data_IF_015020950775
#
_entry.id   IF_015020950775
#
_cell.length_a   1.000
_cell.length_b   1.000
_cell.length_c   1.000
_cell.angle_alpha   90.00
_cell.angle_beta   90.00
_cell.angle_gamma   90.00
#
_symmetry.space_group_name_H-M   'P 1'
#
loop_
_entity.id
_entity.type
_entity.pdbx_description
1 polymer ?
#
# COMPACT_ATOMS: atom_id res chain seq x y z
N UNK A 1 22.26 17.94 11.70
CA UNK A 1 21.29 17.93 10.60
C UNK A 1 21.14 17.00 9.89
N UNK A 2 19.85 17.17 9.13
CA UNK A 2 19.29 15.72 8.53
C UNK A 2 19.93 15.58 7.71
N UNK A 3 19.82 13.94 7.20
CA UNK A 3 20.89 13.51 6.09
C UNK A 3 20.60 13.24 4.78
N UNK A 4 21.96 13.70 4.17
CA UNK A 4 21.40 14.68 2.96
C UNK A 4 21.44 13.59 1.71
N UNK A 5 22.15 12.40 2.09
CA UNK A 5 22.42 11.64 1.27
C UNK A 5 21.52 10.16 1.27
N UNK A 6 20.98 9.34 0.37
CA UNK A 6 20.18 7.76 0.89
C UNK A 6 20.71 7.39 1.58
N UNK A 7 22.41 7.16 1.23
CA UNK A 7 23.56 6.13 1.70
C UNK A 7 23.79 6.25 2.87
N UNK A 8 23.57 7.43 3.25
CA UNK A 8 24.32 7.98 5.11
C UNK A 8 23.09 7.03 6.17
N UNK A 9 21.97 6.94 5.49
CA UNK A 9 20.53 6.83 6.23
C UNK A 9 20.65 5.18 6.27
N UNK A 10 20.98 4.57 4.82
CA UNK A 10 21.29 3.12 4.69
C UNK A 10 22.42 2.75 5.66
N UNK A 11 23.47 3.18 5.65
CA UNK A 11 24.52 2.67 6.42
C UNK A 11 24.39 3.22 7.90
N UNK A 12 23.60 3.93 8.27
CA UNK A 12 23.22 4.17 9.82
C UNK A 12 22.34 3.04 10.11
N UNK A 13 21.04 2.72 9.67
CA UNK A 13 20.56 1.65 9.95
C UNK A 13 20.82 0.25 9.77
N UNK A 14 21.82 0.20 9.02
CA UNK A 14 22.98 -0.94 9.02
C UNK A 14 23.51 -1.56 10.46
N UNK A 15 24.17 -0.36 10.76
CA UNK A 15 25.49 -0.13 11.35
C UNK A 15 24.78 0.17 13.01
N UNK A 16 23.45 0.29 13.01
CA UNK A 16 22.80 0.24 14.34
C UNK A 16 21.80 -0.89 14.67
N UNK A 17 21.06 -1.61 13.95
CA UNK A 17 20.67 -2.70 14.22
C UNK A 17 19.31 -2.18 13.96
N UNK A 18 18.53 -1.08 12.75
CA UNK A 18 17.57 -1.00 12.10
C UNK A 18 17.06 -1.63 11.63
N UNK A 19 17.74 -1.54 10.45
CA UNK A 19 17.28 -2.62 9.33
C UNK A 19 18.37 -3.12 8.12
N UNK A 20 18.27 -4.47 7.62
CA UNK A 20 19.08 -4.84 6.58
C UNK A 20 18.64 -5.74 5.94
N UNK A 21 19.31 -6.38 4.57
CA UNK A 21 18.85 -6.96 3.69
C UNK A 21 18.27 -8.32 3.89
N UNK A 22 17.56 -8.95 3.81
CA UNK A 22 16.37 -9.97 4.03
C UNK A 22 17.56 -11.11 3.75
N UNK A 23 18.28 -12.28 4.10
CA UNK A 23 18.78 -13.49 4.16
C UNK A 23 20.32 -13.35 3.37
N UNK A 24 20.78 -11.86 3.94
CA UNK A 24 21.92 -11.46 3.65
C UNK A 24 23.22 -12.33 3.42
N UNK A 25 23.50 -13.52 4.54
CA UNK A 25 24.25 -14.44 4.49
C UNK A 25 24.39 -15.83 2.99
N UNK A 26 23.38 -15.55 2.38
CA UNK A 26 23.08 -16.45 1.05
C UNK A 26 23.11 -15.67 0.06
N UNK A 27 23.31 -14.30 0.11
CA UNK A 27 23.30 -13.04 -1.06
C UNK A 27 22.06 -12.45 -0.60
N UNK A 28 21.58 -12.00 0.00
CA UNK A 28 20.40 -11.58 0.08
C UNK A 28 19.20 -11.56 -0.80
N UNK A 29 18.11 -11.68 -0.41
CA UNK A 29 16.61 -11.44 -0.89
C UNK A 29 16.08 -10.19 -1.64
N UNK A 30 15.94 -10.08 -2.79
CA UNK A 30 16.18 -8.75 -3.25
C UNK A 30 14.53 -7.99 -2.93
N UNK A 31 14.78 -6.44 -2.52
CA UNK A 31 13.49 -5.97 -2.08
C UNK A 31 13.10 -6.34 -1.03
N UNK A 32 14.03 -7.02 -0.16
CA UNK A 32 12.88 -7.42 1.16
C UNK A 32 14.42 -7.75 2.24
N UNK A 33 13.83 -6.79 3.33
CA UNK A 33 14.50 -6.35 4.48
C UNK A 33 14.07 -6.77 6.00
N UNK A 34 14.82 -7.19 6.68
CA UNK A 34 14.42 -7.76 7.92
C UNK A 34 14.87 -6.52 9.25
N UNK A 35 13.90 -6.07 10.20
CA UNK A 35 14.16 -4.98 11.45
C UNK A 35 15.26 -5.70 12.27
N UNK A 36 16.22 -5.08 12.45
CA UNK A 36 16.93 -5.15 13.74
C UNK A 36 16.59 -4.97 14.67
N UNK A 37 16.81 -5.20 16.00
CA UNK A 37 16.17 -5.47 17.24
C UNK A 37 16.29 -3.89 18.02
N UNK A 38 16.45 -2.43 17.35
CA UNK A 38 15.96 -1.65 17.53
C UNK A 38 15.31 -1.06 16.65
N UNK A 39 15.39 -1.38 15.34
CA UNK A 39 13.99 -1.56 14.28
C UNK A 39 12.76 -2.37 14.18
N UNK A 40 12.93 -3.07 15.23
CA UNK A 40 11.98 -4.24 15.13
C UNK A 40 10.65 -3.26 16.47
N UNK A 41 11.37 -2.75 17.46
CA UNK A 41 10.86 -2.04 18.66
C UNK A 41 10.57 -0.33 18.01
N UNK A 42 11.24 0.01 16.69
CA UNK A 42 11.17 1.60 15.96
C UNK A 42 9.55 1.15 15.39
N UNK A 43 9.87 0.27 14.96
CA UNK A 43 9.02 -0.29 13.36
C UNK A 43 7.38 -0.38 14.36
N UNK A 44 7.50 -1.09 15.83
CA UNK A 44 6.02 -1.24 16.79
C UNK A 44 5.93 0.05 17.02
N UNK A 45 6.87 0.67 17.86
CA UNK A 45 6.09 2.12 17.90
C UNK A 45 5.37 3.14 17.39
N UNK A 46 5.83 3.36 16.18
CA UNK A 46 4.95 3.91 15.16
C UNK A 46 3.23 3.09 14.82
N UNK A 47 3.72 1.55 14.77
CA UNK A 47 2.15 1.33 14.57
C UNK A 47 1.48 1.23 16.06
N UNK A 48 1.88 1.56 17.12
CA UNK A 48 1.38 1.43 18.32
C UNK A 48 0.25 3.30 18.65
N UNK A 49 1.21 3.90 17.87
CA UNK A 49 1.26 5.56 18.09
C UNK A 49 -0.33 5.59 17.08
N UNK A 50 0.35 5.38 15.43
CA UNK A 50 -1.46 4.92 14.85
C UNK A 50 -2.24 4.90 15.17
N UNK A 51 -2.45 3.03 15.60
CA UNK A 51 -3.43 2.57 16.61
C UNK A 51 -4.33 3.40 17.53
N UNK A 52 -3.10 4.06 18.22
CA UNK A 52 -3.55 4.66 19.66
C UNK A 52 -4.35 6.21 18.63
N UNK A 53 -3.96 7.00 18.05
CA UNK A 53 -4.43 7.98 17.32
C UNK A 53 -5.69 7.41 16.43
N UNK A 54 -5.77 6.54 16.06
CA UNK A 54 -6.69 6.13 15.54
C UNK A 54 -7.73 5.84 15.68
N UNK A 55 -7.23 4.84 16.59
CA UNK A 55 -8.65 3.83 17.22
C UNK A 55 -9.03 4.13 18.46
N UNK A 56 -7.67 3.91 19.38
CA UNK A 56 -7.83 4.23 21.30
C UNK A 56 -8.44 5.62 21.87
N UNK A 57 -7.94 6.57 20.37
CA UNK A 57 -8.40 7.74 21.25
C UNK A 57 -9.81 8.60 20.77
N UNK A 58 -10.02 7.46 19.39
CA UNK A 58 -11.61 7.89 18.99
C UNK A 58 -12.90 6.74 19.18
N UNK A 59 -14.21 6.97 19.07
CA UNK A 59 -15.49 6.50 19.46
C UNK A 59 -15.92 5.97 17.90
N UNK A 60 -15.47 6.44 16.84
CA UNK A 60 -15.83 6.16 15.98
C UNK A 60 -15.07 4.82 14.92
N UNK A 61 -13.64 4.48 15.00
CA UNK A 61 -13.28 3.62 14.60
C UNK A 61 -12.76 2.46 15.46
N UNK A 62 -12.71 1.15 14.63
CA UNK A 62 -12.81 0.03 15.09
C UNK A 62 -11.48 -0.93 14.03
N UNK A 63 -10.37 -1.57 15.27
CA UNK A 63 -9.55 -2.02 14.54
C UNK A 63 -9.83 -3.87 14.27
N UNK A 64 -9.66 -4.31 13.07
CA UNK A 64 -9.41 -5.39 12.49
C UNK A 64 -8.37 -6.12 12.28
N UNK A 65 -8.63 -7.58 12.37
CA UNK A 65 -7.16 -8.28 11.49
C UNK A 65 -7.16 -8.99 10.82
N UNK A 66 -7.90 -8.80 9.27
CA UNK A 66 -8.13 -9.62 8.34
C UNK A 66 -6.94 -10.18 8.04
N UNK A 67 -7.59 -11.61 7.31
CA UNK A 67 -6.09 -12.75 6.71
C UNK A 67 -5.64 -12.41 5.29
N UNK A 68 -4.50 -12.32 5.29
CA UNK A 68 -3.03 -12.34 3.99
C UNK A 68 -3.74 -13.00 2.45
N UNK A 69 -4.25 -14.42 3.38
CA UNK A 69 -4.32 -15.07 2.48
C UNK A 69 -6.19 -14.66 1.67
N UNK A 70 -5.96 -14.38 0.14
CA UNK A 70 -7.59 -14.32 0.08
C UNK A 70 -7.76 -14.97 -1.46
N UNK A 71 -8.90 -15.58 -1.70
CA UNK A 71 -9.24 -16.24 -2.53
C UNK A 71 -9.33 -15.40 -4.00
N UNK A 72 -9.48 -16.05 -5.05
CA UNK A 72 -9.29 -14.74 -6.65
C UNK A 72 -10.24 -14.36 -6.57
N UNK A 73 -11.61 -14.32 -6.14
CA UNK A 73 -13.12 -13.68 -6.49
C UNK A 73 -13.04 -12.34 -5.91
N UNK A 74 -12.06 -12.34 -4.60
CA UNK A 74 -12.04 -10.63 -3.69
C UNK A 74 -10.98 -10.04 -4.80
N UNK A 75 -9.92 -10.68 -5.27
CA UNK A 75 -9.01 -9.43 -6.51
C UNK A 75 -9.81 -9.26 -7.87
N UNK A 76 -10.72 -10.52 -8.05
CA UNK A 76 -10.68 -10.22 -9.51
C UNK A 76 -12.00 -8.82 -9.07
N UNK A 77 -12.96 -8.94 -8.25
CA UNK A 77 -13.91 -8.58 -8.31
C UNK A 77 -13.35 -6.27 -7.72
N UNK A 78 -12.61 -6.66 -7.30
CA UNK A 78 -11.89 -5.09 -6.66
C UNK A 78 -11.05 -4.62 -7.70
N UNK A 79 -10.61 -5.69 -8.88
CA UNK A 79 -10.29 -4.81 -10.09
C UNK A 79 -8.55 -5.48 -10.21
N UNK A 80 -8.34 -5.88 -9.13
CA UNK A 80 -6.15 -6.14 -8.76
C UNK A 80 -6.22 -6.85 -9.80
N UNK A 81 -6.84 -8.70 -10.34
CA UNK A 81 -6.29 -9.23 -11.35
C UNK A 81 -6.05 -8.46 -12.53
N UNK A 82 -7.20 -7.78 -12.73
CA UNK A 82 -6.98 -6.73 -14.19
C UNK A 82 -6.21 -5.64 -14.38
N UNK A 83 -5.85 -4.84 -13.00
CA UNK A 83 -5.44 -3.74 -13.54
C UNK A 83 -4.36 -3.41 -12.71
N UNK A 84 -3.71 -4.52 -11.66
CA UNK A 84 -2.41 -4.48 -11.42
C UNK A 84 -1.47 -4.67 -11.39
N UNK A 85 -1.19 -3.95 -12.78
CA UNK A 85 -0.26 -4.30 -13.53
C UNK A 85 1.10 -3.05 -13.64
N UNK A 86 1.84 -3.79 -14.11
CA UNK A 86 2.92 -2.72 -14.41
C UNK A 86 3.88 -3.12 -15.88
N UNK A 87 3.92 -2.26 -16.71
CA UNK A 87 4.51 -2.28 -18.15
C UNK A 87 6.13 -2.75 -18.42
N UNK A 88 5.77 -4.12 -18.37
CA UNK A 88 7.41 -4.88 -18.11
C UNK A 88 8.06 -5.41 -19.38
N UNK A 89 9.59 -4.90 -19.59
CA UNK A 89 10.09 -5.32 -20.71
C UNK A 89 11.82 -5.86 -19.88
N UNK A 90 11.87 -6.88 -21.07
CA UNK A 90 12.78 -7.40 -20.88
C UNK A 90 14.02 -6.88 -21.83
N UNK A 91 15.06 -6.49 -21.18
CA UNK A 91 16.27 -6.73 -21.86
C UNK A 91 17.23 -8.01 -22.89
N UNK A 92 16.76 -8.16 -24.47
CA UNK A 92 17.18 -9.02 -25.05
C UNK A 92 18.59 -9.44 -24.84
N UNK A 93 20.24 -8.26 -24.84
CA UNK A 93 21.00 -8.86 -24.55
C UNK A 93 21.04 -9.50 -22.90
N UNK A 94 20.86 -8.40 -21.75
CA UNK A 94 21.40 -9.13 -20.59
C UNK A 94 20.11 -9.60 -19.50
N UNK A 95 19.32 -9.75 -20.26
CA UNK A 95 18.10 -10.39 -19.69
C UNK A 95 17.48 -9.71 -18.80
N UNK A 96 17.77 -8.93 -17.94
CA UNK A 96 17.31 -7.58 -16.98
C UNK A 96 16.06 -7.24 -17.36
N UNK A 97 15.09 -7.55 -16.64
CA UNK A 97 13.63 -6.98 -16.31
C UNK A 97 13.17 -5.37 -15.80
N UNK A 98 13.00 -4.44 -16.60
CA UNK A 98 12.65 -3.27 -16.07
C UNK A 98 11.32 -2.85 -16.27
N UNK A 99 10.70 -1.85 -15.79
CA UNK A 99 9.30 -1.28 -15.54
C UNK A 99 9.83 -0.33 -16.86
N UNK A 100 8.87 -0.43 -17.82
CA UNK A 100 9.32 0.63 -18.91
C UNK A 100 9.13 2.15 -18.65
N UNK A 101 7.93 2.55 -18.35
CA UNK A 101 7.07 3.82 -17.60
C UNK A 101 8.50 4.57 -16.56
N UNK A 102 9.12 3.67 -16.32
CA UNK A 102 10.67 4.13 -15.16
C UNK A 102 11.69 4.04 -15.09
N UNK A 103 12.14 3.78 -17.02
CA UNK A 103 13.55 4.62 -17.32
C UNK A 103 13.24 5.80 -17.74
N UNK A 104 14.83 6.22 -17.41
CA UNK A 104 15.01 7.66 -17.71
C UNK A 104 14.94 7.51 -19.53
N UNK A 105 15.69 6.73 -20.31
CA UNK A 105 15.27 6.66 -21.49
C UNK A 105 14.90 5.36 -21.81
N UNK A 106 13.46 5.01 -22.59
CA UNK A 106 13.00 4.28 -23.29
C UNK A 106 13.79 2.89 -24.24
N UNK A 107 14.54 3.56 -24.55
CA UNK A 107 15.43 2.63 -25.87
C UNK A 107 16.98 2.44 -25.01
N UNK A 108 17.13 2.50 -24.39
CA UNK A 108 18.65 1.95 -23.49
C UNK A 108 18.65 1.42 -22.21
N UNK A 109 19.06 0.63 -22.14
CA UNK A 109 19.06 -0.52 -20.63
C UNK A 109 19.91 0.41 -20.07
N UNK A 110 19.55 0.54 -18.72
CA UNK A 110 20.40 1.20 -17.95
C UNK A 110 21.17 0.29 -17.01
N UNK A 111 21.44 -1.46 -16.98
CA UNK A 111 22.32 -2.14 -16.54
C UNK A 111 23.27 -2.38 -17.77
N UNK A 112 22.89 -2.55 -18.90
CA UNK A 112 24.26 -3.04 -20.00
C UNK A 112 24.65 -1.59 -20.88
N UNK A 113 23.46 -1.06 -21.13
CA UNK A 113 23.98 0.25 -22.16
C UNK A 113 23.61 -0.43 -23.54
N UNK A 114 22.60 -1.09 -24.10
CA UNK A 114 22.54 -1.41 -24.76
C UNK A 114 21.28 -0.50 -25.74
N UNK A 115 21.18 -0.21 -26.38
CA UNK A 115 20.31 0.04 -27.28
C UNK A 115 19.26 -0.15 -28.08
N UNK A 116 17.73 -0.52 -27.91
CA UNK A 116 17.09 -0.91 -28.78
C UNK A 116 16.69 -2.26 -28.95
N UNK A 117 17.04 -2.74 -27.14
CA UNK A 117 17.10 -3.69 -26.81
C UNK A 117 16.35 -4.56 -25.93
N UNK A 118 14.91 -3.51 -25.83
CA UNK A 118 14.14 -4.34 -25.23
C UNK A 118 12.97 -4.73 -25.94
N UNK A 119 12.06 -6.07 -25.26
CA UNK A 119 11.35 -6.50 -26.06
C UNK A 119 9.91 -6.06 -26.32
N UNK A 120 8.84 -6.09 -26.43
CA UNK A 120 7.15 -5.24 -26.16
C UNK A 120 7.07 -5.20 -25.05
N UNK A 121 6.50 -4.40 -24.29
CA UNK A 121 5.91 -4.63 -23.42
C UNK A 121 4.97 -5.24 -23.34
N UNK A 122 4.95 -5.87 -21.96
CA UNK A 122 3.64 -6.64 -21.33
C UNK A 122 3.08 -6.03 -19.85
N UNK A 123 1.57 -6.35 -19.88
CA UNK A 123 1.35 -6.21 -18.71
C UNK A 123 1.99 -7.28 -17.54
N UNK A 124 2.15 -7.14 -16.59
CA UNK A 124 2.80 -7.63 -15.54
C UNK A 124 2.01 -7.75 -14.31
N UNK A 125 1.44 -8.39 -13.51
CA UNK A 125 0.67 -8.60 -12.73
C UNK A 125 1.18 -8.52 -11.23
N UNK A 126 1.26 -7.71 -10.68
CA UNK A 126 1.77 -7.58 -9.76
C UNK A 126 1.66 -8.38 -8.22
N UNK A 127 0.28 -8.87 -8.05
CA UNK A 127 -0.15 -9.90 -6.93
C UNK A 127 0.90 -10.85 -6.65
N UNK A 128 1.34 -11.42 -5.78
CA UNK A 128 1.87 -12.65 -5.57
C UNK A 128 0.93 -13.77 -5.29
N UNK A 129 1.01 -14.71 -6.46
CA UNK A 129 -0.07 -15.56 -6.58
C UNK A 129 0.61 -17.52 -5.79
N UNK A 130 -0.22 -18.02 -5.08
CA UNK A 130 0.08 -18.96 -4.50
C UNK A 130 -1.39 -20.45 -5.10
N UNK A 131 -0.49 -21.44 -3.98
CA UNK A 131 -1.40 -23.03 -3.89
C UNK A 131 -1.72 -22.91 -2.65
N UNK A 132 -3.71 -22.93 -2.32
CA UNK A 132 -3.73 -23.34 -1.48
C UNK A 132 -4.16 -24.66 -1.62
N UNK A 133 -4.44 -25.78 -0.56
CA UNK A 133 -4.54 -27.27 -0.52
C UNK A 133 -2.90 -28.09 -0.28
N UNK A 134 -3.24 -29.75 -0.23
CA UNK A 134 -2.10 -29.98 0.08
C UNK A 134 -1.68 -31.02 -1.14
N UNK A 135 -2.12 -30.49 -2.24
CA UNK A 135 -1.71 -31.48 -3.54
C UNK A 135 -0.89 -30.10 -4.40
N UNK A 136 0.49 -30.42 -4.75
CA UNK A 136 0.73 -29.98 -6.15
C UNK A 136 0.30 -29.95 -7.33
N UNK A 137 -0.25 -28.84 -7.43
CA UNK A 137 -0.75 -28.41 -8.56
C UNK A 137 -2.00 -29.00 -9.12
N UNK A 138 -2.95 -28.73 -7.44
CA UNK A 138 -3.94 -29.36 -8.03
C UNK A 138 -4.89 -28.30 -6.70
N UNK A 139 -3.89 -27.98 -6.09
CA UNK A 139 -4.36 -26.99 -4.98
C UNK A 139 -5.33 -25.06 -5.91
N UNK A 140 -6.23 -24.84 -5.23
CA UNK A 140 -7.01 -24.10 -5.78
C UNK A 140 -6.41 -22.79 -5.08
N UNK A 141 -6.00 -21.63 -6.41
CA UNK A 141 -5.20 -20.92 -7.07
C UNK A 141 -5.75 -19.34 -4.86
N UNK A 142 -4.49 -18.76 -4.48
CA UNK A 142 -4.76 -17.93 -3.62
C UNK A 142 -3.73 -17.04 -3.57
N UNK A 143 -4.10 -16.11 -3.48
CA UNK A 143 -2.80 -14.14 -3.64
C UNK A 143 -3.08 -14.26 -2.12
N UNK A 144 -1.53 -13.59 -1.59
CA UNK A 144 -1.32 -12.69 -1.07
C UNK A 144 -1.70 -11.59 -1.14
N UNK A 145 -2.01 -10.68 -0.01
CA UNK A 145 -3.51 -9.25 -0.73
C UNK A 145 -2.29 -8.08 -0.86
N UNK A 146 -2.40 -7.31 -1.73
CA UNK A 146 -1.36 -6.42 -2.30
C UNK A 146 -1.78 -4.78 -1.65
N UNK A 147 -3.10 -4.83 -0.93
CA UNK A 147 -3.49 -4.11 0.19
C UNK A 147 -4.41 -4.43 1.62
N UNK A 148 -4.64 -4.09 2.33
CA UNK A 148 -4.84 -4.84 3.62
C UNK A 148 -7.04 -4.25 3.51
N UNK A 149 -7.27 -2.69 2.41
CA UNK A 149 -8.34 -2.40 2.50
C UNK A 149 -9.82 -3.88 2.05
N UNK A 150 -9.43 -4.45 1.33
CA UNK A 150 -10.02 -5.68 0.63
C UNK A 150 -11.12 -6.51 1.97
N UNK A 151 -10.12 -6.50 3.33
CA UNK A 151 -10.21 -7.28 4.18
C UNK A 151 -11.27 -6.16 5.11
N UNK A 152 -11.64 -5.21 4.82
CA UNK A 152 -12.64 -4.14 5.94
C UNK A 152 -13.64 -4.05 4.91
N UNK A 153 -13.39 -4.15 3.62
CA UNK A 153 -15.25 -4.07 2.75
C UNK A 153 -15.36 -5.43 2.94
N UNK A 154 -15.09 -6.84 3.28
CA UNK A 154 -15.12 -7.79 2.63
C UNK A 154 -16.02 -8.13 4.56
N UNK A 155 -15.40 -7.62 5.63
CA UNK A 155 -15.90 -7.72 6.62
C UNK A 155 -16.87 -6.57 7.11
N UNK A 156 -17.42 -5.75 6.14
CA UNK A 156 -18.41 -4.53 6.23
C UNK A 156 -19.52 -4.96 7.72
N UNK A 157 -20.19 -5.63 6.56
CA UNK A 157 -21.71 -6.45 7.24
C UNK A 157 -21.51 -7.08 8.70
N UNK A 158 -20.47 -7.55 8.75
CA UNK A 158 -20.19 -8.16 10.06
C UNK A 158 -19.49 -7.25 11.55
N UNK A 159 -18.86 -6.04 10.75
CA UNK A 159 -18.17 -5.48 11.90
C UNK A 159 -19.47 -4.28 12.26
N UNK A 160 -20.28 -3.91 11.07
CA UNK A 160 -21.37 -3.24 11.67
C UNK A 160 -22.43 -3.13 12.11
N UNK A 161 -22.62 -4.66 12.36
CA UNK A 161 -23.55 -5.76 12.87
C UNK A 161 -23.12 -6.16 14.77
N UNK A 162 -21.09 -6.02 15.13
CA UNK A 162 -20.78 -6.45 15.96
C UNK A 162 -20.41 -5.25 16.46
N UNK A 163 -19.94 -4.47 15.90
CA UNK A 163 -19.74 -3.14 16.95
C UNK A 163 -20.61 -2.07 17.11
N UNK A 164 -21.90 -2.22 16.40
CA UNK A 164 -22.70 -1.32 17.03
C UNK A 164 -22.80 -0.28 16.31
N UNK A 165 -21.71 0.22 15.31
CA UNK A 165 -21.45 1.61 15.02
C UNK A 165 -22.26 1.80 13.61
N UNK A 166 -22.54 3.35 13.44
CA UNK A 166 -23.19 3.97 12.09
C UNK A 166 -22.19 4.80 11.02
N UNK A 167 -22.67 4.63 10.50
CA UNK A 167 -21.55 5.91 9.29
C UNK A 167 -22.36 7.18 10.11
N UNK A 168 -21.35 7.96 10.25
CA UNK A 168 -19.89 8.19 9.86
C UNK A 168 -18.71 6.94 10.92
N UNK A 169 -18.47 6.15 10.20
CA UNK A 169 -17.47 5.23 11.35
C UNK A 169 -16.14 4.42 10.43
N UNK A 170 -15.33 4.20 11.08
CA UNK A 170 -14.24 3.77 10.49
C UNK A 170 -13.83 2.58 10.60
N UNK A 171 -13.74 1.71 10.08
CA UNK A 171 -12.46 0.10 10.00
C UNK A 171 -11.34 0.71 9.83
N UNK A 172 -10.29 -0.15 10.65
CA UNK A 172 -9.07 -0.27 10.55
C UNK A 172 -7.97 -0.96 10.28
N UNK A 173 -6.76 -0.93 10.03
CA UNK A 173 -6.37 -2.76 9.88
C UNK A 173 -5.04 -2.07 9.58
N UNK A 174 -3.97 -2.52 10.23
CA UNK A 174 -2.48 -2.76 10.74
C UNK A 174 -1.79 -4.10 10.49
N UNK A 175 -1.09 -4.47 9.00
CA UNK A 175 -0.40 -5.71 8.57
C UNK A 175 0.35 -5.92 7.56
N UNK A 176 0.85 -6.92 6.88
CA UNK A 176 1.52 -6.82 6.00
C UNK A 176 0.80 -7.10 4.46
N UNK A 177 1.00 -6.47 3.37
CA UNK A 177 0.94 -6.44 2.10
C UNK A 177 2.06 -6.87 1.64
N UNK A 178 1.90 -7.32 0.34
CA UNK A 178 2.94 -7.99 -0.78
C UNK A 178 2.27 -7.48 -2.26
N UNK A 179 3.37 -6.78 -3.04
CA UNK A 179 3.42 -6.36 -4.29
C UNK A 179 4.98 -6.93 -5.29
N UNK A 180 4.57 -7.63 -6.14
CA UNK A 180 5.63 -8.45 -6.55
C UNK A 180 6.40 -7.45 -7.50
N UNK A 181 7.10 -6.43 -7.30
CA UNK A 181 7.96 -5.15 -7.57
C UNK A 181 8.76 -5.73 -8.55
N UNK A 182 9.17 -4.87 -9.36
CA UNK A 182 9.88 -5.68 -10.68
C UNK A 182 11.47 -4.85 -10.66
N UNK A 183 10.92 -3.31 -10.09
CA UNK A 183 12.47 -3.29 -10.06
C UNK A 183 12.46 -2.43 -8.44
N UNK A 184 13.21 -2.75 -7.43
CA UNK A 184 13.74 -2.37 -6.28
C UNK A 184 14.21 -0.60 -6.93
N UNK A 185 13.48 0.14 -6.03
CA UNK A 185 14.12 1.71 -6.08
C UNK A 185 14.40 2.46 -4.19
N UNK A 186 15.37 3.76 -4.10
CA UNK A 186 15.32 3.78 -2.90
C UNK A 186 15.12 2.96 -1.53
N UNK A 187 16.09 1.70 -1.56
CA UNK A 187 16.14 0.74 -0.64
C UNK A 187 14.62 0.31 0.18
N UNK A 188 14.32 1.02 1.69
CA UNK A 188 12.86 0.10 1.86
C UNK A 188 11.57 0.96 1.15
N UNK A 189 11.51 1.87 0.30
CA UNK A 189 10.60 2.63 -0.38
C UNK A 189 10.24 1.41 -1.02
N UNK A 190 10.60 0.69 -2.17
CA UNK A 190 10.17 -0.23 -3.00
C UNK A 190 10.53 -1.66 -2.12
N UNK A 191 9.35 -2.40 -1.60
CA UNK A 191 9.78 -3.53 -1.11
C UNK A 191 8.51 -4.53 -1.35
N UNK A 192 8.88 -5.83 -1.39
CA UNK A 192 7.69 -6.66 -2.30
C UNK A 192 6.80 -7.04 -1.09
N UNK A 193 7.18 -6.90 0.37
CA UNK A 193 6.65 -7.17 1.51
C UNK A 193 6.91 -6.24 2.75
N UNK A 194 5.65 -5.83 2.54
CA UNK A 194 5.69 -4.07 3.54
C UNK A 194 4.75 -4.42 4.78
N UNK A 195 4.42 -3.68 5.63
CA UNK A 195 3.15 -3.32 6.72
C UNK A 195 2.14 -2.05 5.84
N UNK A 196 1.15 -2.00 5.74
CA UNK A 196 0.27 -0.67 5.70
C UNK A 196 -0.36 -0.56 6.59
N UNK A 197 -0.90 0.47 7.16
CA UNK A 197 -1.56 1.14 8.68
C UNK A 197 -3.09 1.73 7.54
N UNK A 198 -3.83 1.26 7.40
CA UNK A 198 -5.33 2.00 6.29
C UNK A 198 -6.46 1.67 7.22
N UNK A 199 -7.36 2.77 7.00
CA UNK A 199 -8.35 2.98 7.33
C UNK A 199 -9.36 3.40 6.59
N UNK A 200 -10.59 2.71 6.46
CA UNK A 200 -11.48 2.91 6.04
C UNK A 200 -13.18 3.43 6.46
N UNK A 201 -13.14 5.21 5.98
CA UNK A 201 -14.09 5.70 6.85
C UNK A 201 -15.31 5.46 6.01
N UNK A 202 -16.20 4.87 6.16
CA UNK A 202 -17.76 4.51 5.68
C UNK A 202 -18.67 6.20 5.94
N UNK A 203 -19.05 6.73 5.25
CA UNK A 203 -19.74 8.16 5.36
C UNK A 203 -21.00 7.76 4.73
N UNK A 204 -22.47 8.69 4.98
CA UNK A 204 -23.36 9.05 4.31
C UNK A 204 -22.89 9.88 2.62
N UNK A 205 -22.81 9.70 1.61
CA UNK A 205 -22.81 9.73 0.53
C UNK A 205 -22.71 11.87 0.37
N UNK A 206 -24.02 12.10 1.27
CA UNK A 206 -23.40 13.86 1.19
C UNK A 206 -22.78 14.68 2.20
N UNK A 207 -21.95 13.90 3.01
CA UNK A 207 -20.98 14.38 3.88
C UNK A 207 -19.37 14.01 3.18
N UNK A 208 -19.07 13.29 2.03
CA UNK A 208 -18.43 12.84 1.83
C UNK A 208 -17.25 13.69 1.34
N UNK A 209 -16.91 14.73 0.66
CA UNK A 209 -16.55 15.28 0.75
C UNK A 209 -15.62 16.79 1.90
N UNK A 210 -16.45 16.77 3.42
CA UNK A 210 -16.29 17.22 4.45
C UNK A 210 -15.73 16.14 5.14
N UNK A 211 -15.41 15.15 5.01
CA UNK A 211 -14.58 14.00 5.69
C UNK A 211 -13.44 13.54 5.51
N UNK A 212 -13.99 13.87 3.62
CA UNK A 212 -12.47 13.70 3.04
C UNK A 212 -11.33 14.86 3.41
N UNK A 213 -11.73 16.13 3.51
CA UNK A 213 -11.13 17.47 3.69
C UNK A 213 -10.47 16.98 5.19
N UNK A 214 -11.42 16.80 6.39
CA UNK A 214 -11.21 16.24 7.73
C UNK A 214 -10.06 15.62 7.50
N UNK A 215 -10.26 14.03 6.97
CA UNK A 215 -8.73 13.45 6.96
C UNK A 215 -8.16 13.88 6.07
N UNK A 216 -7.56 14.40 5.03
CA UNK A 216 -6.38 15.14 4.60
C UNK A 216 -5.55 16.06 5.80
N UNK A 217 -6.46 16.53 6.42
CA UNK A 217 -5.97 17.67 7.31
C UNK A 217 -5.43 17.01 8.50
N UNK A 218 -6.28 16.00 8.66
CA UNK A 218 -6.18 15.33 10.34
C UNK A 218 -4.43 14.31 10.38
N UNK A 219 -4.42 13.68 9.41
CA UNK A 219 -3.46 12.70 8.78
C UNK A 219 -2.55 13.80 8.32
N UNK A 220 -2.16 14.75 7.73
CA UNK A 220 -1.45 15.92 7.83
C UNK A 220 -0.83 16.49 8.43
N UNK A 221 -1.13 16.34 10.11
CA UNK A 221 -1.18 16.80 11.03
C UNK A 221 -0.97 15.93 12.36
N UNK A 222 -0.96 14.96 11.94
CA UNK A 222 -0.72 13.29 12.68
C UNK A 222 0.83 13.41 12.48
N UNK A 223 1.24 13.42 11.70
CA UNK A 223 2.86 13.66 11.15
C UNK A 223 3.67 14.86 11.93
N UNK A 224 3.01 15.76 12.02
CA UNK A 224 3.69 17.07 12.76
C UNK A 224 3.83 16.89 14.56
N UNK A 225 2.77 16.40 14.61
CA UNK A 225 1.98 16.03 16.03
C UNK A 225 3.45 14.78 16.67
N UNK A 226 3.70 13.58 15.86
CA UNK A 226 4.98 12.80 15.75
C UNK A 226 6.34 13.45 15.87
N UNK A 227 6.27 14.55 15.29
CA UNK A 227 7.97 15.49 15.20
C UNK A 227 8.37 15.23 14.07
N UNK A 228 7.92 15.40 12.54
CA UNK A 228 8.03 15.56 11.61
C UNK A 228 7.61 16.66 11.36
N UNK A 229 8.89 18.10 10.92
CA UNK A 229 8.75 19.23 10.73
C UNK A 229 7.83 19.85 9.67
N UNK A 230 7.03 20.77 9.90
CA UNK A 230 5.89 20.96 8.33
C UNK A 230 6.57 20.99 7.17
N UNK A 231 7.76 21.90 7.51
CA UNK A 231 8.25 22.71 6.21
C UNK A 231 9.17 21.14 5.05
N UNK A 232 8.93 20.28 5.74
CA UNK A 232 9.31 18.73 5.48
C UNK A 232 8.24 17.37 4.94
N UNK A 233 7.10 18.31 4.92
CA UNK A 233 5.48 17.72 4.56
C UNK A 233 5.14 18.42 3.67
N UNK A 234 4.56 17.62 2.72
CA UNK A 234 3.28 18.61 1.80
C UNK A 234 2.08 17.78 1.77
N UNK A 235 1.00 18.21 0.93
CA UNK A 235 -0.36 17.65 1.15
C UNK A 235 -0.45 17.86 -0.74
N UNK A 236 -0.17 17.02 -1.33
CA UNK A 236 -0.17 17.00 -2.70
C UNK A 236 -1.35 16.76 -3.51
N UNK A 237 -2.45 17.00 -4.12
CA UNK A 237 -3.47 16.69 -4.62
C UNK A 237 -3.00 16.18 -5.73
N UNK A 238 -4.05 14.66 -6.02
CA UNK A 238 -3.47 14.22 -7.28
C UNK A 238 -3.95 14.88 -9.15
N UNK A 239 -3.46 14.93 -9.65
CA UNK A 239 -3.82 15.53 -11.19
C UNK A 239 -5.02 14.21 -11.59
N UNK A 240 -5.96 14.93 -12.50
CA UNK A 240 -7.01 14.29 -12.87
C UNK A 240 -6.70 13.20 -13.77
N UNK A 241 -5.34 12.28 -14.71
CA UNK A 241 -5.35 11.69 -14.96
C UNK A 241 -4.57 10.88 -14.09
N UNK A 242 -3.92 10.71 -12.65
CA UNK A 242 -3.72 10.28 -11.45
C UNK A 242 -4.73 9.32 -11.02
N UNK A 243 -6.00 10.30 -10.88
CA UNK A 243 -7.06 9.66 -9.99
C UNK A 243 -7.30 8.09 -10.62
N UNK A 244 -7.46 7.65 -9.57
CA UNK A 244 -8.42 6.35 -9.94
C UNK A 244 -9.50 6.65 -10.12
N UNK A 245 -10.43 6.00 -11.58
CA UNK A 245 -11.49 5.50 -11.78
C UNK A 245 -12.58 5.83 -11.07
N UNK A 246 -12.29 5.04 -9.39
CA UNK A 246 -13.87 5.24 -8.62
C UNK A 246 -13.24 6.51 -7.57
N UNK A 247 -12.01 7.09 -7.67
CA UNK A 247 -11.52 8.02 -6.52
C UNK A 247 -12.36 9.35 -7.14
N UNK A 248 -13.04 10.31 -6.21
CA UNK A 248 -13.28 11.66 -6.58
C UNK A 248 -12.66 12.93 -6.30
N UNK A 249 -11.48 11.93 -5.33
CA UNK A 249 -10.35 12.72 -4.89
C UNK A 249 -9.15 12.35 -4.39
N UNK A 250 -7.93 12.52 -4.59
CA UNK A 250 -6.96 11.58 -3.81
C UNK A 250 -6.05 12.97 -3.30
N UNK A 251 -5.66 12.96 -2.15
CA UNK A 251 -4.28 13.55 -2.06
C UNK A 251 -3.22 12.62 -1.61
N UNK A 252 -1.67 12.55 -1.66
CA UNK A 252 -0.57 11.78 -0.93
C UNK A 252 -0.22 13.08 0.35
N UNK A 253 -0.27 12.67 1.58
CA UNK A 253 1.03 13.38 2.64
C UNK A 253 2.58 12.55 2.24
N UNK A 254 3.47 13.63 1.28
CA UNK A 254 4.69 13.40 0.92
C UNK A 254 5.63 14.24 2.13
N UNK A 255 6.67 13.41 2.24
CA UNK A 255 8.19 13.66 3.03
C UNK A 255 9.36 14.17 1.80
N UNK A 256 9.84 15.10 2.31
CA UNK A 256 11.17 15.51 1.51
C UNK A 256 12.28 14.46 1.70
N UNK A 257 12.14 13.40 1.20
CA UNK A 257 13.84 12.45 1.05
C UNK A 257 14.41 13.02 0.53
N UNK A 258 16.12 12.61 0.47
CA UNK A 258 17.13 12.63 -0.32
C UNK A 258 16.94 13.10 -1.61
N UNK A 259 16.20 12.14 -2.41
CA UNK A 259 15.77 12.48 -3.88
C UNK A 259 14.43 13.42 -4.15
N UNK A 260 14.03 13.80 -3.07
CA UNK A 260 13.00 15.00 -3.61
C UNK A 260 11.39 14.57 -2.73
N UNK A 261 10.17 15.00 -2.25
CA UNK A 261 9.10 14.89 -2.24
C UNK A 261 8.67 13.61 -2.58
N UNK A 262 8.40 12.37 -1.96
CA UNK A 262 7.99 11.24 -2.55
C UNK A 262 6.72 10.60 -1.09
N UNK A 263 6.14 9.62 -1.70
CA UNK A 263 4.65 9.38 -0.82
C UNK A 263 4.65 8.66 0.72
N UNK A 264 4.21 9.45 1.48
CA UNK A 264 4.28 8.16 2.67
C UNK A 264 2.94 7.92 3.06
N UNK A 265 1.32 8.70 2.89
CA UNK A 265 0.50 7.87 2.84
C UNK A 265 -0.68 8.43 1.55
N UNK A 266 -1.41 7.97 1.41
CA UNK A 266 -2.30 8.79 0.61
C UNK A 266 -3.87 8.62 1.24
N UNK A 267 -4.43 9.72 1.23
CA UNK A 267 -5.92 9.99 1.34
C UNK A 267 -7.03 9.79 -0.06
N UNK A 268 -7.97 8.62 -0.06
CA UNK A 268 -8.88 8.77 -1.36
C UNK A 268 -10.40 8.97 -1.20
N UNK A 269 -10.92 9.66 -1.68
CA UNK A 269 -12.02 9.44 -1.26
C UNK A 269 -12.65 8.53 -2.67
N UNK A 270 -12.68 6.97 -2.54
CA UNK A 270 -13.41 6.32 -2.91
C UNK A 270 -14.93 5.79 -3.24
N UNK A 271 -15.63 7.22 -3.14
CA UNK A 271 -17.46 6.68 -3.52
C UNK A 271 -17.86 5.67 -2.66
N UNK A 272 -18.49 4.93 -3.68
CA UNK A 272 -19.53 3.63 -2.89
C UNK A 272 -18.59 2.28 -3.89
N UNK A 273 -18.06 2.55 -4.52
CA UNK A 273 -17.58 1.59 -5.80
C UNK A 273 -17.11 0.24 -4.88
N UNK A 274 -16.22 0.39 -3.73
CA UNK A 274 -15.99 -1.04 -3.10
C UNK A 274 -16.98 -2.13 -2.67
N UNK A 275 -17.96 -1.50 -1.58
CA UNK A 275 -19.03 -1.86 -1.24
C UNK A 275 -19.88 -2.38 -2.45
N UNK A 276 -20.19 -1.30 -3.39
CA UNK A 276 -20.96 -2.55 -4.63
C UNK A 276 -20.16 -2.98 -5.17
N UNK A 277 -19.25 -3.36 -5.52
CA UNK A 277 -18.49 -3.90 -6.30
C UNK A 277 -18.48 -5.69 -5.87
N UNK A 278 -18.53 -5.96 -4.23
CA UNK A 278 -18.73 -6.73 -3.77
C UNK A 278 -20.28 -7.00 -3.18
N UNK A 279 -21.21 -6.32 -3.04
CA UNK A 279 -22.17 -6.15 -2.95
C UNK A 279 -22.91 -7.29 -4.21
N UNK A 280 -23.07 -6.66 -5.27
CA UNK A 280 -22.94 -7.05 -6.43
C UNK A 280 -22.45 -8.52 -6.95
N UNK A 281 -20.98 -8.59 -6.28
CA UNK A 281 -20.38 -10.02 -6.81
C UNK A 281 -20.92 -11.37 -6.09
N UNK A 282 -20.83 -11.07 -4.76
CA UNK A 282 -21.15 -11.76 -3.42
C UNK A 282 -22.90 -12.14 -3.32
N UNK A 283 -23.65 -11.20 -3.58
CA UNK A 283 -25.23 -11.28 -3.48
C UNK A 283 -25.37 -10.69 -2.19
N UNK A 284 -23.99 -10.52 -1.16
CA UNK A 284 -24.65 -9.70 -0.06
C UNK A 284 -25.18 -8.72 0.25
N UNK A 285 -25.81 -8.27 1.03
CA UNK A 285 -26.35 -6.81 1.41
C UNK A 285 -25.13 -5.82 2.24
N UNK A 286 -24.68 -4.76 1.67
CA UNK A 286 -23.62 -4.00 2.31
C UNK A 286 -23.74 -2.76 2.63
N UNK A 287 -24.83 -2.16 2.56
CA UNK A 287 -26.20 -1.16 2.72
C UNK A 287 -26.24 -0.83 4.25
N UNK A 288 -26.17 0.26 4.98
CA UNK A 288 -26.37 0.80 6.40
C UNK A 288 -27.93 1.55 5.39
N UNK A 289 -29.22 1.24 6.17
CA UNK A 289 -29.84 2.51 6.31
C UNK A 289 -30.45 2.47 7.82
N UNK A 290 -30.76 3.96 7.95
CA UNK A 290 -30.80 4.45 9.34
C UNK A 290 -32.74 4.12 9.52
N UNK A 291 -32.66 3.35 10.42
CA UNK A 291 -34.05 2.58 10.91
C UNK A 291 -35.35 3.72 11.08
#
# INVERSE_FOLDING_TARGET
>A
MPATELDQIVNLCKRRGIVYPSAEIYGGFRSTYDYGPIGSLLLRNVKDAWIRSMVQQRDDIVLIDAAILGPPQVWQVSGHLANFTDPLVDCTECKTRHRLDKLDDPDTCPNCGAQGSFTEAREFNLMFKTQAGPVEGAGSDAYLRPETAQGMFTNFGQVLQTARKRPPFGIAQVGKSFRNEITPQNWIFRTREFEQMEMEFFVPPAESEQWYEYWCNERMQWYVDHGIPADMLQLRPHDADELSHYSTGTADVEFRFPWGFDELEGIANRTDYDLKAHAEASGEKLDYFDP
#
